data_IF_719320917055
#
_entry.id   IF_719320917055
#
_cell.length_a   1.000
_cell.length_b   1.000
_cell.length_c   1.000
_cell.angle_alpha   90.00
_cell.angle_beta   90.00
_cell.angle_gamma   90.00
#
_symmetry.space_group_name_H-M   'P 1'
#
loop_
_entity.id
_entity.type
_entity.pdbx_description
1 polymer ?
#
# COMPACT_ATOMS: atom_id res chain seq x y z
N UNK A 1 6.23 12.53 37.74
CA UNK A 1 7.75 11.76 37.11
C UNK A 1 7.99 10.36 36.86
N UNK A 2 7.94 9.60 35.77
CA UNK A 2 8.05 9.98 34.31
C UNK A 2 6.51 10.03 33.58
N UNK A 3 6.60 10.44 32.49
CA UNK A 3 5.24 9.63 31.36
C UNK A 3 5.59 8.69 31.14
N UNK A 4 5.22 7.70 31.47
CA UNK A 4 5.16 6.24 30.30
C UNK A 4 4.88 6.61 28.50
N UNK A 5 5.67 7.11 27.60
CA UNK A 5 5.44 7.70 26.41
C UNK A 5 6.03 7.21 26.06
N UNK A 6 6.60 5.83 25.90
CA UNK A 6 7.18 5.02 25.07
C UNK A 6 6.18 4.20 24.13
N UNK A 7 6.30 4.74 23.14
CA UNK A 7 6.24 4.61 22.06
C UNK A 7 5.55 5.32 20.62
N UNK A 8 6.40 6.95 20.48
CA UNK A 8 5.90 7.91 19.73
C UNK A 8 6.76 7.59 18.59
N UNK A 9 7.31 6.50 18.27
CA UNK A 9 7.50 6.41 16.57
C UNK A 9 6.26 5.63 16.01
N UNK A 10 5.49 6.44 16.43
CA UNK A 10 3.94 6.05 15.50
C UNK A 10 3.59 6.22 14.09
N UNK A 11 3.55 4.67 13.00
CA UNK A 11 3.09 4.89 12.35
C UNK A 11 2.20 5.92 12.00
N UNK A 12 2.11 6.85 10.94
CA UNK A 12 1.39 7.74 10.70
C UNK A 12 -0.29 7.10 11.23
N UNK A 13 -1.07 7.91 12.32
CA UNK A 13 -2.07 7.09 12.60
C UNK A 13 -2.67 7.03 11.53
N UNK A 14 -3.39 5.46 11.75
CA UNK A 14 -4.41 5.07 10.30
C UNK A 14 -5.99 6.02 10.39
N UNK A 15 -5.69 6.98 10.15
CA UNK A 15 -7.43 8.17 10.13
C UNK A 15 -8.05 7.81 8.86
N UNK A 16 -8.80 8.08 8.71
CA UNK A 16 -9.96 8.39 7.41
C UNK A 16 -9.00 9.00 6.46
N UNK A 17 -8.28 9.99 7.02
CA UNK A 17 -7.72 11.08 5.69
C UNK A 17 -6.20 10.86 5.41
N UNK A 18 -5.82 9.71 6.23
CA UNK A 18 -4.46 8.94 6.05
C UNK A 18 -4.65 8.36 4.65
N UNK A 19 -5.88 7.28 5.45
CA UNK A 19 -6.31 5.96 4.10
C UNK A 19 -6.31 6.99 2.97
N UNK A 20 -7.30 7.71 2.98
CA UNK A 20 -7.81 8.38 1.82
C UNK A 20 -6.91 8.62 0.63
N UNK A 21 -5.77 9.78 1.42
CA UNK A 21 -4.70 9.98 1.19
C UNK A 21 -3.55 8.75 -0.08
N UNK A 22 -3.11 8.08 0.91
CA UNK A 22 -2.57 6.64 0.40
C UNK A 22 -3.33 5.78 -0.43
N UNK A 23 -4.85 6.15 -0.72
CA UNK A 23 -5.31 5.29 -1.77
C UNK A 23 -5.21 6.41 -3.17
N UNK A 24 -5.29 7.58 -2.98
CA UNK A 24 -5.28 8.68 -3.96
C UNK A 24 -3.49 8.18 -4.66
N UNK A 25 -2.40 8.16 -4.20
CA UNK A 25 -1.26 7.88 -4.36
C UNK A 25 -1.13 6.63 -5.07
N UNK A 26 -1.44 5.39 -4.58
CA UNK A 26 -1.52 4.39 -5.01
C UNK A 26 -2.34 4.16 -6.56
N UNK A 27 -3.23 4.87 -6.52
CA UNK A 27 -4.27 5.03 -7.59
C UNK A 27 -3.51 5.62 -9.04
N UNK A 28 -3.05 6.71 -8.87
CA UNK A 28 -1.79 7.57 -9.13
C UNK A 28 -0.66 7.14 -10.29
N UNK A 29 -0.22 6.17 -8.97
CA UNK A 29 0.75 5.56 -9.17
C UNK A 29 0.79 4.31 -10.43
N UNK A 30 -0.78 3.52 -10.24
CA UNK A 30 -1.26 2.30 -11.33
C UNK A 30 -1.48 3.34 -12.37
N UNK A 31 -2.31 4.26 -12.92
CA UNK A 31 -2.28 5.14 -13.49
C UNK A 31 -1.07 5.65 -14.57
N UNK A 32 0.07 6.05 -14.16
CA UNK A 32 1.61 6.30 -14.11
C UNK A 32 1.97 5.28 -14.81
N UNK A 33 1.96 4.10 -14.24
CA UNK A 33 2.61 3.03 -14.91
C UNK A 33 1.61 2.10 -16.63
N UNK A 34 0.38 2.19 -16.15
CA UNK A 34 -0.78 2.19 -17.42
C UNK A 34 0.03 3.04 -18.52
N UNK A 35 -0.01 4.39 -18.08
CA UNK A 35 -0.15 5.26 -19.23
C UNK A 35 1.51 5.34 -20.07
N UNK A 36 2.77 5.44 -18.63
CA UNK A 36 4.27 5.33 -19.22
C UNK A 36 4.77 4.02 -19.86
N UNK A 37 3.75 3.36 -19.53
CA UNK A 37 4.49 1.49 -19.74
C UNK A 37 3.81 0.67 -20.24
N UNK A 38 2.47 1.45 -20.79
CA UNK A 38 1.44 0.67 -21.57
C UNK A 38 0.68 -0.51 -20.51
N UNK A 39 0.90 -0.49 -19.51
CA UNK A 39 1.15 -2.02 -18.91
C UNK A 39 -0.65 -2.36 -18.37
N UNK A 40 -1.18 -3.74 -18.83
CA UNK A 40 -2.56 -3.79 -18.43
C UNK A 40 -2.60 -3.94 -17.19
N UNK A 41 -4.14 -4.09 -16.80
CA UNK A 41 -4.57 -4.15 -15.40
C UNK A 41 -3.86 -5.78 -15.00
N UNK A 42 -3.42 -6.87 -15.16
CA UNK A 42 -3.19 -7.78 -14.65
C UNK A 42 -1.55 -7.63 -14.05
N UNK A 43 -0.51 -7.12 -15.22
CA UNK A 43 0.38 -6.59 -14.84
C UNK A 43 0.52 -5.77 -13.27
N UNK A 44 -0.14 -4.29 -13.81
CA UNK A 44 -0.37 -3.62 -12.20
C UNK A 44 -0.47 -4.11 -11.16
N UNK A 45 -1.80 -5.33 -11.09
CA UNK A 45 -2.12 -6.18 -9.62
C UNK A 45 -1.17 -7.09 -9.24
N UNK A 46 -0.11 -7.44 -10.39
CA UNK A 46 1.19 -8.10 -10.27
C UNK A 46 1.92 -7.70 -9.61
N UNK A 47 2.29 -6.20 -10.23
CA UNK A 47 2.75 -5.54 -9.35
C UNK A 47 3.07 -5.07 -7.70
N UNK A 48 1.35 -4.65 -7.37
CA UNK A 48 1.05 -4.52 -6.46
C UNK A 48 0.89 -5.50 -5.25
N UNK A 49 1.20 -6.61 -5.70
CA UNK A 49 0.95 -7.68 -5.17
C UNK A 49 2.39 -8.04 -5.04
N UNK A 50 3.57 -8.08 -5.79
CA UNK A 50 4.91 -7.79 -5.27
C UNK A 50 5.39 -6.90 -4.12
N UNK A 51 4.95 -5.92 -4.50
CA UNK A 51 4.95 -4.80 -3.64
C UNK A 51 4.63 -5.28 -1.86
N UNK A 52 3.26 -5.69 -1.63
CA UNK A 52 2.54 -6.27 -0.56
C UNK A 52 3.75 -7.46 0.07
N UNK A 53 4.02 -8.43 -0.42
CA UNK A 53 4.91 -9.53 -0.12
C UNK A 53 6.39 -9.03 -0.13
N UNK A 54 6.86 -7.73 -0.24
CA UNK A 54 8.11 -7.31 -0.36
C UNK A 54 7.85 -6.60 1.14
N UNK A 55 6.78 -6.00 1.63
CA UNK A 55 6.46 -5.10 2.79
C UNK A 55 5.83 -6.11 3.92
N UNK A 56 5.20 -7.24 3.74
CA UNK A 56 4.56 -8.07 4.62
C UNK A 56 4.68 -9.65 3.70
N UNK A 57 6.01 -10.00 3.97
CA UNK A 57 6.61 -11.51 3.48
C UNK A 57 5.54 -12.60 3.68
N UNK A 58 4.62 -12.51 5.31
CA UNK A 58 3.68 -13.30 5.77
C UNK A 58 2.37 -13.21 5.69
N UNK A 59 1.85 -12.21 4.32
CA UNK A 59 0.91 -11.56 3.81
C UNK A 59 -0.09 -13.23 3.08
N UNK A 60 -1.36 -13.63 3.55
CA UNK A 60 -1.96 -14.45 3.28
C UNK A 60 -2.97 -13.60 2.46
N UNK A 61 -2.19 -13.93 1.07
CA UNK A 61 -3.18 -13.07 0.01
C UNK A 61 -3.93 -14.60 -0.63
N UNK A 62 -5.50 -14.25 -0.86
CA UNK A 62 -6.21 -15.11 -1.76
C UNK A 62 -5.86 -15.35 -3.09
N UNK A 63 -5.55 -16.06 -3.63
CA UNK A 63 -5.25 -16.50 -4.77
C UNK A 63 -6.58 -16.16 -5.86
N UNK A 64 -8.09 -16.15 -5.48
CA UNK A 64 -8.91 -16.01 -6.21
C UNK A 64 -9.93 -14.27 -5.82
N UNK A 65 -8.77 -13.82 -5.26
CA UNK A 65 -9.03 -12.21 -5.32
C UNK A 65 -9.00 -11.16 -6.44
N UNK A 66 -8.93 -12.04 -7.50
CA UNK A 66 -8.52 -11.10 -8.93
C UNK A 66 -9.20 -12.27 -10.07
#
# INVERSE_FOLDING_TARGET
MAPLFTSRVLMEEWTDEFITNAQQELTGMVEDWKYDYGADDRACVAMLLWMVLKLNPKANIDPNLF
#
